data_IF_788219267824
#
_entry.id   IF_788219267824
#
_cell.length_a   1.000
_cell.length_b   1.000
_cell.length_c   1.000
_cell.angle_alpha   90.00
_cell.angle_beta   90.00
_cell.angle_gamma   90.00
#
_symmetry.space_group_name_H-M   'P 1'
#
loop_
_entity.id
_entity.type
_entity.pdbx_description
1 polymer ?
#
# COMPACT_ATOMS: atom_id res chain seq x y z
N UNK A 1 -8.27 13.18 -37.67
CA UNK A 1 -6.57 13.34 -36.87
C UNK A 1 -6.38 12.10 -36.51
N UNK A 2 -5.38 10.84 -36.56
CA UNK A 2 -5.38 9.60 -36.39
C UNK A 2 -4.51 9.77 -34.46
N UNK A 3 -5.65 9.25 -33.46
CA UNK A 3 -5.28 9.57 -32.17
C UNK A 3 -4.16 8.61 -31.69
N UNK A 4 -3.15 9.07 -30.96
CA UNK A 4 -1.80 8.48 -30.78
C UNK A 4 -1.84 7.60 -30.21
N UNK A 5 -1.56 6.19 -30.37
CA UNK A 5 -1.72 4.93 -29.33
C UNK A 5 -0.93 5.13 -28.02
N UNK A 6 -1.77 5.26 -26.70
CA UNK A 6 -1.36 5.24 -25.18
C UNK A 6 -1.84 4.20 -24.21
N UNK A 7 -1.26 4.50 -23.52
CA UNK A 7 -1.52 3.20 -21.94
C UNK A 7 -2.83 4.18 -21.05
N UNK A 8 -3.57 3.11 -20.71
CA UNK A 8 -4.25 3.42 -19.47
C UNK A 8 -4.41 3.27 -18.49
N UNK A 9 -4.14 2.67 -17.18
CA UNK A 9 -4.04 1.90 -16.33
C UNK A 9 -5.68 1.86 -15.49
N UNK A 10 -6.60 0.78 -15.99
CA UNK A 10 -8.01 0.42 -15.57
C UNK A 10 -8.24 0.53 -14.75
N UNK A 11 -7.55 -0.73 -14.09
CA UNK A 11 -7.68 -0.89 -12.70
C UNK A 11 -6.21 -1.03 -11.95
N UNK A 12 -6.23 -0.16 -10.71
CA UNK A 12 -4.70 0.15 -10.42
C UNK A 12 -4.79 -0.87 -8.91
N UNK A 13 -3.54 -1.27 -8.83
CA UNK A 13 -3.49 -2.02 -7.72
C UNK A 13 -3.33 -1.80 -6.16
N UNK A 14 -3.66 -2.65 -4.96
CA UNK A 14 -4.06 -2.38 -4.05
C UNK A 14 -2.78 -2.09 -3.53
N UNK A 15 -2.87 -0.96 -2.68
CA UNK A 15 -1.66 -0.41 -2.26
C UNK A 15 -0.92 -1.20 -0.92
N UNK A 16 -1.95 -1.62 -0.25
CA UNK A 16 -1.44 -2.13 1.10
C UNK A 16 -2.43 -3.80 1.20
N UNK A 17 -1.63 -4.35 2.18
CA UNK A 17 -2.32 -5.71 2.89
C UNK A 17 -1.75 -6.71 1.91
N UNK A 18 -0.46 -6.20 0.79
CA UNK A 18 -0.14 -7.35 0.45
C UNK A 18 1.51 -7.66 0.96
N UNK A 19 2.09 -9.01 1.46
CA UNK A 19 3.33 -9.07 1.80
C UNK A 19 4.24 -9.45 0.33
N UNK A 20 5.16 -8.53 0.47
CA UNK A 20 6.33 -9.12 -0.66
C UNK A 20 7.23 -10.52 0.08
N UNK A 21 7.80 -11.44 -0.67
CA UNK A 21 7.93 -13.00 -0.45
C UNK A 21 9.34 -13.26 -0.88
N UNK A 22 9.77 -13.45 0.13
CA UNK A 22 11.54 -14.31 0.12
C UNK A 22 11.51 -15.31 -1.26
N UNK A 23 12.27 -15.54 -1.88
CA UNK A 23 12.57 -16.44 -2.73
C UNK A 23 12.58 -18.12 -1.80
N UNK A 24 13.48 -18.16 -0.35
CA UNK A 24 13.35 -18.80 0.41
C UNK A 24 11.81 -19.18 1.15
N UNK A 25 11.23 -18.78 1.05
CA UNK A 25 9.48 -19.07 1.41
C UNK A 25 8.87 -19.99 1.16
N UNK A 26 9.38 -20.33 -0.11
CA UNK A 26 8.64 -21.19 -1.18
C UNK A 26 7.71 -21.78 -0.98
N UNK A 27 6.57 -20.71 -1.50
CA UNK A 27 5.40 -20.63 -1.54
C UNK A 27 5.26 -19.51 -2.44
N UNK A 28 4.18 -19.29 -3.27
CA UNK A 28 3.64 -18.60 -4.41
C UNK A 28 3.89 -17.03 -3.80
N UNK A 29 4.09 -16.10 -4.42
CA UNK A 29 4.46 -15.00 -3.70
C UNK A 29 2.88 -13.93 -3.61
N UNK A 30 1.73 -14.96 -3.89
CA UNK A 30 0.59 -14.41 -4.01
C UNK A 30 0.31 -13.45 -5.15
N UNK A 31 -0.84 -13.25 -5.01
CA UNK A 31 -1.24 -11.87 -6.01
C UNK A 31 -1.66 -10.98 -5.99
N UNK A 32 -1.22 -9.80 -6.66
CA UNK A 32 -1.97 -8.64 -6.13
C UNK A 32 -3.26 -8.44 -6.65
N UNK A 33 -3.73 -7.65 -5.56
CA UNK A 33 -5.55 -7.67 -5.76
C UNK A 33 -5.61 -6.16 -6.60
N UNK A 34 -6.72 -5.77 -7.49
CA UNK A 34 -7.10 -4.79 -7.81
C UNK A 34 -7.34 -3.83 -6.86
N UNK A 35 -7.21 -2.00 -6.74
CA UNK A 35 -7.67 -0.86 -5.94
C UNK A 35 -9.32 -1.56 -5.13
N UNK A 36 -10.24 -1.98 -6.25
CA UNK A 36 -11.46 -2.17 -5.97
C UNK A 36 -11.81 -3.42 -5.44
N UNK A 37 -10.70 -4.22 -5.63
CA UNK A 37 -11.26 -5.54 -5.12
C UNK A 37 -12.40 -5.80 -3.49
N UNK A 38 -13.08 -6.44 -3.38
CA UNK A 38 -14.06 -6.50 -2.08
C UNK A 38 -13.96 -8.47 -1.93
N UNK A 39 -14.68 -8.00 -1.09
CA UNK A 39 -15.60 -9.62 -0.57
C UNK A 39 -15.74 -10.46 -1.45
N UNK A 40 -16.72 -10.19 -2.24
CA UNK A 40 -17.80 -10.63 -3.41
C UNK A 40 -16.73 -10.55 -4.65
N UNK A 41 -16.11 -9.71 -4.84
CA UNK A 41 -15.62 -9.28 -6.25
C UNK A 41 -14.13 -9.11 -5.95
N UNK A 42 -13.03 -10.22 -6.71
CA UNK A 42 -11.89 -9.88 -7.04
C UNK A 42 -11.62 -9.28 -8.18
N UNK A 43 -10.54 -8.17 -8.38
CA UNK A 43 -10.36 -7.35 -9.47
C UNK A 43 -8.79 -7.45 -9.17
N UNK A 44 -8.47 -7.14 -10.32
CA UNK A 44 -6.83 -7.49 -10.65
C UNK A 44 -6.37 -5.86 -11.81
N UNK A 45 -4.95 -5.73 -11.63
CA UNK A 45 -4.45 -4.64 -11.65
C UNK A 45 -4.30 -4.86 -13.40
N UNK A 46 -4.60 -4.25 -14.25
CA UNK A 46 -5.03 -3.90 -15.80
C UNK A 46 -4.76 -2.71 -16.43
N UNK A 47 -4.34 -2.79 -17.20
CA UNK A 47 -3.63 -1.17 -18.24
C UNK A 47 -4.23 -1.74 -19.67
N UNK A 48 -4.85 -0.97 -20.45
CA UNK A 48 -5.39 -0.70 -21.60
C UNK A 48 -4.71 0.05 -22.84
N UNK A 49 -4.26 -0.30 -23.72
CA UNK A 49 -4.11 0.35 -25.01
C UNK A 49 -5.34 1.19 -25.84
N UNK A 50 -4.87 1.95 -25.82
CA UNK A 50 -6.38 3.05 -26.45
C UNK A 50 -5.69 3.32 -28.27
N UNK A 51 -6.73 4.02 -28.74
CA UNK A 51 -6.35 4.17 -30.23
C UNK A 51 -5.25 3.27 -31.02
N UNK A 52 -5.71 2.55 -30.66
CA UNK A 52 -4.79 0.64 -31.70
C UNK A 52 -5.89 -0.26 -31.41
N UNK A 53 -5.97 -0.67 -32.78
CA UNK A 53 -6.42 -1.83 -32.65
C UNK A 53 -5.64 -2.66 -33.62
N UNK A 54 -4.85 -3.55 -32.85
CA UNK A 54 -4.15 -4.98 -33.62
C UNK A 54 -3.29 -5.49 -32.32
N UNK A 55 -2.87 -6.19 -32.54
CA UNK A 55 -1.85 -7.72 -31.82
C UNK A 55 -1.05 -6.59 -31.07
N UNK A 56 -0.68 -6.16 -29.64
CA UNK A 56 0.60 -5.56 -28.98
C UNK A 56 1.13 -6.01 -27.90
N UNK A 57 1.84 -6.32 -27.13
CA UNK A 57 2.80 -7.02 -26.14
C UNK A 57 2.76 -5.75 -25.09
N UNK A 58 2.33 -5.77 -24.03
CA UNK A 58 2.07 -5.70 -22.88
C UNK A 58 3.45 -6.87 -21.65
N UNK A 59 3.76 -5.25 -21.72
CA UNK A 59 4.92 -5.79 -20.06
C UNK A 59 5.04 -4.69 -19.05
N UNK A 60 4.98 -5.54 -18.07
CA UNK A 60 5.24 -5.29 -16.50
C UNK A 60 6.19 -5.65 -15.60
N UNK A 61 6.73 -4.28 -15.34
CA UNK A 61 8.51 -4.59 -14.63
C UNK A 61 7.92 -4.05 -13.06
N UNK A 62 8.61 -4.29 -12.21
CA UNK A 62 8.60 -3.20 -10.86
C UNK A 62 9.47 -1.96 -11.14
N UNK A 63 9.01 -0.25 -10.56
CA UNK A 63 9.91 0.44 -10.40
C UNK A 63 10.09 0.89 -9.17
N UNK A 64 10.98 2.09 -8.82
CA UNK A 64 10.74 2.59 -7.49
C UNK A 64 9.99 3.57 -7.36
N UNK A 65 8.99 4.40 -6.43
CA UNK A 65 8.37 5.30 -5.89
C UNK A 65 8.86 7.01 -6.23
N UNK A 66 10.32 6.82 -6.61
CA UNK A 66 10.87 8.02 -6.99
C UNK A 66 10.35 8.78 -8.23
N UNK A 67 10.72 9.57 -8.61
CA UNK A 67 10.38 10.51 -9.76
C UNK A 67 11.58 11.46 -10.48
N UNK A 68 12.45 10.71 -11.42
CA UNK A 68 12.11 9.85 -12.18
C UNK A 68 12.39 8.45 -11.80
N UNK A 69 11.36 7.46 -11.88
CA UNK A 69 10.64 6.14 -11.25
C UNK A 69 12.55 5.21 -12.31
N UNK A 70 13.13 4.49 -11.44
CA UNK A 70 14.05 3.36 -11.49
C UNK A 70 13.97 2.06 -11.78
N UNK A 71 14.28 1.24 -11.60
CA UNK A 71 14.13 -0.13 -11.89
C UNK A 71 13.97 -0.62 -10.65
N UNK A 72 13.05 -1.42 -9.93
CA UNK A 72 13.44 -1.96 -8.45
C UNK A 72 13.93 -3.23 -8.67
N UNK A 73 14.85 -3.63 -7.39
CA UNK A 73 15.73 -4.73 -7.16
C UNK A 73 15.03 -5.85 -7.11
N UNK A 74 13.45 -5.84 -6.76
CA UNK A 74 12.50 -6.77 -6.68
C UNK A 74 12.26 -7.72 -8.19
N UNK A 75 11.38 -8.55 -7.94
CA UNK A 75 10.86 -9.06 -9.66
C UNK A 75 8.92 -9.41 -8.82
N UNK A 76 8.61 -9.03 -10.05
CA UNK A 76 7.43 -9.73 -10.05
C UNK A 76 7.65 -11.64 -10.85
N UNK A 77 6.81 -11.92 -10.00
CA UNK A 77 7.04 -13.61 -10.31
C UNK A 77 5.08 -14.34 -10.64
N UNK A 78 5.33 -15.00 -11.01
CA UNK A 78 4.12 -15.97 -11.50
C UNK A 78 3.58 -16.24 -12.81
N UNK A 79 2.57 -16.13 -13.22
CA UNK A 79 1.83 -17.07 -14.51
C UNK A 79 2.68 -15.50 -15.36
N UNK A 80 3.24 -16.25 -16.47
CA UNK A 80 3.69 -15.21 -17.79
C UNK A 80 4.62 -14.21 -17.01
N UNK A 81 5.72 -14.47 -16.11
CA UNK A 81 6.57 -13.65 -15.57
C UNK A 81 7.96 -14.47 -16.18
N UNK A 82 9.02 -13.78 -16.43
CA UNK A 82 10.31 -14.31 -16.84
C UNK A 82 11.28 -13.32 -16.10
N UNK A 83 12.07 -13.50 -15.39
CA UNK A 83 13.75 -12.59 -15.31
C UNK A 83 12.47 -11.09 -14.09
N UNK A 84 11.54 -11.34 -13.41
CA UNK A 84 10.95 -10.39 -12.83
C UNK A 84 9.90 -9.05 -13.85
N UNK A 85 9.71 -9.68 -14.69
CA UNK A 85 8.41 -9.05 -15.58
C UNK A 85 7.84 -9.98 -16.28
N UNK A 86 6.44 -9.60 -15.73
CA UNK A 86 5.37 -9.99 -16.78
C UNK A 86 5.02 -9.79 -18.06
N UNK A 87 4.88 -10.59 -19.12
CA UNK A 87 4.54 -10.67 -20.11
C UNK A 87 3.31 -11.04 -21.18
N UNK A 88 2.56 -10.21 -21.70
CA UNK A 88 1.42 -11.04 -22.54
C UNK A 88 0.92 -10.18 -23.74
N UNK A 89 0.05 -11.20 -24.74
CA UNK A 89 -0.15 -10.30 -25.83
C UNK A 89 -1.73 -9.34 -25.34
N UNK A 90 -2.00 -8.75 -26.00
CA UNK A 90 -3.25 -7.64 -25.60
C UNK A 90 -3.60 -7.55 -27.24
N UNK A 91 -5.11 -7.69 -27.84
CA UNK A 91 -5.78 -7.80 -28.86
C UNK A 91 -6.93 -7.14 -28.91
N UNK A 92 -7.51 -7.33 -30.40
CA UNK A 92 -8.94 -6.76 -30.57
C UNK A 92 -9.95 -7.48 -30.03
N UNK A 93 -9.92 -8.53 -29.75
CA UNK A 93 -10.68 -9.69 -29.15
C UNK A 93 -10.99 -9.64 -27.48
N UNK A 94 -9.49 -8.97 -26.81
CA UNK A 94 -10.07 -8.54 -25.39
C UNK A 94 -9.77 -7.17 -25.44
N UNK A 95 -10.52 -6.62 -26.06
CA UNK A 95 -10.56 -4.76 -26.42
C UNK A 95 -8.95 -4.23 -26.13
N UNK A 96 -8.01 -4.74 -26.44
CA UNK A 96 -6.62 -4.72 -26.02
C UNK A 96 -6.67 -4.26 -24.36
N UNK A 97 -7.27 -5.11 -23.63
CA UNK A 97 -6.97 -4.87 -22.20
C UNK A 97 -6.19 -5.99 -21.47
N UNK A 98 -4.87 -5.72 -20.90
CA UNK A 98 -4.34 -6.63 -20.26
C UNK A 98 -4.77 -6.96 -18.91
N UNK A 99 -5.20 -7.63 -18.26
CA UNK A 99 -5.62 -8.36 -17.21
C UNK A 99 -4.42 -9.50 -16.11
N UNK A 100 -3.95 -9.07 -15.12
CA UNK A 100 -2.77 -9.88 -14.35
C UNK A 100 -3.09 -10.45 -13.39
N UNK A 101 -3.56 -11.32 -12.88
CA UNK A 101 -4.56 -11.73 -11.64
C UNK A 101 -3.42 -12.62 -10.98
N UNK A 102 -2.42 -13.26 -11.51
CA UNK A 102 -1.16 -14.22 -10.77
C UNK A 102 0.31 -13.53 -10.77
N UNK A 103 0.53 -11.74 -10.02
CA UNK A 103 1.33 -11.55 -10.29
C UNK A 103 1.52 -11.26 -8.31
N UNK A 104 2.72 -12.36 -8.24
CA UNK A 104 3.35 -11.93 -6.56
C UNK A 104 4.65 -10.94 -7.11
N UNK A 105 5.18 -10.31 -6.25
CA UNK A 105 6.42 -9.59 -5.51
C UNK A 105 7.36 -10.47 -4.85
N UNK A 106 8.36 -10.97 -5.39
CA UNK A 106 9.14 -11.43 -5.11
C UNK A 106 10.51 -10.41 -4.53
N UNK A 107 10.87 -10.46 -3.29
CA UNK A 107 11.62 -9.49 -2.44
C UNK A 107 13.00 -10.02 -2.69
N UNK A 108 14.50 -8.91 -2.63
CA UNK A 108 15.56 -8.90 -2.64
C UNK A 108 16.07 -8.94 -1.14
N UNK A 109 17.15 -9.57 -0.60
CA UNK A 109 17.81 -8.95 0.87
C UNK A 109 18.60 -7.63 0.30
N UNK A 110 18.76 -6.81 0.94
CA UNK A 110 19.56 -5.84 1.00
C UNK A 110 20.79 -5.75 0.88
N UNK A 111 21.90 -6.98 0.45
CA UNK A 111 22.97 -7.62 0.24
C UNK A 111 22.90 -7.61 -1.37
N UNK A 112 21.76 -8.19 -1.89
CA UNK A 112 21.34 -8.78 -3.11
C UNK A 112 21.01 -7.65 -3.93
N UNK A 113 21.12 -6.57 -3.25
CA UNK A 113 20.51 -4.63 -4.26
C UNK A 113 21.43 -4.49 -5.54
N UNK A 114 22.35 -4.64 -5.16
CA UNK A 114 23.16 -4.08 -6.15
C UNK A 114 23.10 -5.17 -7.60
N UNK A 115 23.63 -6.54 -7.22
CA UNK A 115 23.43 -7.64 -8.17
C UNK A 115 21.92 -7.83 -8.84
N UNK A 116 20.93 -7.47 -8.13
CA UNK A 116 19.48 -7.40 -8.83
C UNK A 116 19.60 -6.60 -10.08
N UNK A 117 19.80 -5.05 -9.10
CA UNK A 117 19.69 -3.76 -10.29
C UNK A 117 20.68 -3.83 -11.61
N UNK A 118 21.52 -4.77 -11.28
CA UNK A 118 22.80 -5.14 -12.26
C UNK A 118 21.72 -6.20 -13.13
N UNK A 119 21.35 -7.15 -13.27
CA UNK A 119 20.59 -8.49 -13.64
C UNK A 119 19.51 -7.48 -14.61
N UNK A 120 18.81 -6.20 -13.82
CA UNK A 120 17.51 -5.39 -14.71
C UNK A 120 18.24 -5.17 -15.93
N UNK A 121 19.22 -4.07 -15.99
CA UNK A 121 19.58 -3.57 -16.43
C UNK A 121 20.32 -4.66 -17.71
N UNK A 122 20.79 -5.45 -17.65
CA UNK A 122 21.02 -6.53 -18.42
C UNK A 122 20.02 -7.42 -19.15
N UNK A 123 19.07 -7.37 -18.62
CA UNK A 123 17.71 -7.78 -18.94
C UNK A 123 16.87 -6.83 -20.19
N UNK A 124 17.45 -5.77 -19.85
CA UNK A 124 16.95 -4.29 -20.73
C UNK A 124 15.99 -4.05 -19.86
N UNK A 125 15.44 -4.27 -19.00
CA UNK A 125 14.61 -3.49 -17.71
C UNK A 125 14.79 -2.40 -17.27
N UNK A 126 14.46 -0.96 -18.09
CA UNK A 126 15.30 0.33 -17.55
C UNK A 126 14.00 1.31 -18.57
N UNK A 127 12.43 1.07 -18.00
CA UNK A 127 11.64 1.52 -18.53
C UNK A 127 11.63 2.74 -18.96
N UNK A 128 12.63 3.82 -17.92
CA UNK A 128 12.22 5.53 -18.19
C UNK A 128 14.29 5.66 -18.75
N UNK A 129 14.55 4.93 -18.90
CA UNK A 129 15.95 5.08 -19.18
C UNK A 129 17.33 6.11 -18.08
N UNK A 130 16.37 5.98 -16.85
CA UNK A 130 17.20 6.64 -15.32
C UNK A 130 18.37 6.32 -15.79
N UNK A 131 19.48 7.02 -16.00
CA UNK A 131 20.99 6.50 -15.34
C UNK A 131 21.11 6.29 -13.81
N UNK A 132 21.27 4.99 -13.44
CA UNK A 132 21.72 4.98 -12.30
C UNK A 132 23.21 5.27 -12.32
N UNK A 133 23.94 6.52 -11.56
CA UNK A 133 25.14 6.91 -11.31
C UNK A 133 25.62 5.84 -10.84
N UNK A 134 27.13 5.49 -11.25
CA UNK A 134 28.05 4.38 -11.77
C UNK A 134 28.47 4.18 -10.23
N UNK A 135 27.58 4.41 -9.15
CA UNK A 135 27.82 4.77 -7.61
C UNK A 135 27.02 3.58 -6.91
N UNK A 136 27.69 2.21 -6.70
CA UNK A 136 26.90 1.07 -6.03
C UNK A 136 25.69 1.94 -4.97
N UNK A 137 26.38 3.17 -4.84
CA UNK A 137 25.68 3.77 -3.43
C UNK A 137 24.46 4.26 -3.85
N UNK A 138 23.88 4.69 -5.11
CA UNK A 138 22.82 5.23 -5.76
C UNK A 138 21.65 3.91 -5.62
N UNK A 139 21.96 2.54 -6.40
CA UNK A 139 21.24 1.26 -5.84
C UNK A 139 20.96 0.87 -4.75
N UNK A 140 21.20 1.52 -3.70
CA UNK A 140 21.42 0.96 -2.22
C UNK A 140 20.82 1.36 -1.68
N UNK A 141 19.87 2.97 -2.02
CA UNK A 141 19.10 3.58 -1.64
C UNK A 141 17.37 3.64 -2.02
N UNK A 142 17.41 2.56 -2.89
CA UNK A 142 15.50 2.52 -2.95
C UNK A 142 15.04 1.50 -1.82
N UNK A 143 13.88 2.30 -1.77
CA UNK A 143 13.13 2.03 -0.87
C UNK A 143 12.16 0.36 -0.99
N UNK A 144 13.30 -0.66 -0.35
CA UNK A 144 12.60 -2.38 -0.59
C UNK A 144 10.86 -2.48 0.09
N UNK A 145 9.83 -1.40 0.71
CA UNK A 145 9.32 -1.71 1.37
C UNK A 145 8.01 -1.16 0.04
N UNK A 146 8.51 -0.40 -0.84
CA UNK A 146 7.79 0.31 -1.81
C UNK A 146 8.00 -0.20 -3.47
N UNK A 147 7.08 -0.39 -3.90
CA UNK A 147 7.24 -0.65 -5.37
C UNK A 147 5.67 0.09 -6.11
N UNK A 148 6.36 0.26 -7.38
CA UNK A 148 5.06 0.86 -8.28
C UNK A 148 5.33 -0.86 -9.39
N UNK A 149 4.17 -0.88 -9.77
CA UNK A 149 3.81 -1.52 -11.77
C UNK A 149 4.34 -0.60 -12.71
N UNK A 150 5.10 -0.60 -13.47
CA UNK A 150 5.34 -0.04 -14.88
C UNK A 150 4.49 -0.62 -16.06
N UNK A 151 3.83 -0.66 -17.11
CA UNK A 151 3.42 -1.24 -17.96
C UNK A 151 3.83 -0.10 -18.99
N UNK A 152 4.19 -0.92 -19.83
CA UNK A 152 5.17 -0.77 -21.36
C UNK A 152 3.93 -1.53 -22.43
N UNK A 153 3.92 -1.23 -23.62
CA UNK A 153 3.22 -1.95 -25.07
C UNK A 153 4.14 -1.44 -25.78
N UNK A 154 4.43 -2.37 -26.51
CA UNK A 154 5.14 -2.83 -27.69
C UNK A 154 4.14 -3.52 -29.12
N UNK A 155 3.77 -1.93 -29.93
CA UNK A 155 2.98 -2.12 -31.30
C UNK A 155 4.06 -2.97 -32.64
N UNK A 156 3.83 -3.03 -33.49
CA UNK A 156 4.43 -3.47 -34.81
C UNK A 156 4.64 -2.45 -35.18
N UNK A 157 6.07 -2.65 -35.75
CA UNK A 157 7.04 -1.14 -36.73
C UNK A 157 5.97 -1.96 -38.62
N UNK A 158 6.69 -1.20 -39.31
CA UNK A 158 6.54 -1.34 -40.72
C UNK A 158 7.20 -2.71 -41.16
N UNK A 159 7.75 -3.36 -40.56
CA UNK A 159 8.28 -4.45 -40.93
C UNK A 159 7.45 -6.22 -39.84
N UNK A 160 6.54 -5.88 -39.04
CA UNK A 160 5.92 -6.53 -38.23
C UNK A 160 6.48 -7.05 -36.92
N UNK A 161 7.37 -6.29 -36.52
CA UNK A 161 8.29 -6.25 -35.68
C UNK A 161 7.83 -5.41 -34.37
N UNK A 162 7.65 -6.18 -33.68
CA UNK A 162 6.94 -5.14 -31.97
C UNK A 162 7.96 -4.39 -31.16
N UNK A 163 8.89 -3.58 -31.60
CA UNK A 163 9.69 -2.29 -31.94
C UNK A 163 9.03 -1.52 -31.02
N UNK A 164 7.99 -0.50 -31.91
CA UNK A 164 7.27 0.43 -31.25
C UNK A 164 6.57 0.41 -29.78
N UNK A 165 8.01 1.27 -28.60
CA UNK A 165 7.53 1.37 -27.54
C UNK A 165 6.46 2.77 -27.42
N UNK A 166 5.20 2.31 -26.48
CA UNK A 166 4.23 3.62 -25.65
C UNK A 166 5.12 4.26 -24.32
N UNK A 167 4.82 5.62 -24.50
CA UNK A 167 5.41 6.38 -23.49
C UNK A 167 4.37 5.03 -21.74
N UNK A 168 5.29 4.67 -21.26
CA UNK A 168 5.07 4.20 -20.07
C UNK A 168 4.49 4.19 -18.92
N UNK A 169 3.52 3.89 -18.32
CA UNK A 169 2.44 4.70 -17.43
C UNK A 169 2.85 3.79 -15.91
N UNK A 170 3.08 4.28 -14.83
CA UNK A 170 3.21 3.67 -13.33
C UNK A 170 2.08 3.73 -12.60
N UNK A 171 1.58 2.89 -11.86
CA UNK A 171 0.45 2.74 -10.92
C UNK A 171 0.45 3.20 -9.64
N UNK A 172 -0.40 3.59 -8.97
CA UNK A 172 -0.02 4.13 -7.56
C UNK A 172 0.96 2.76 -6.87
N UNK A 173 1.30 3.02 -5.46
CA UNK A 173 2.51 2.47 -4.97
C UNK A 173 2.21 1.22 -3.86
N UNK A 174 2.79 0.26 -4.13
CA UNK A 174 2.23 -1.21 -3.95
C UNK A 174 3.63 -0.69 -2.43
N UNK A 175 2.97 -1.52 -0.87
CA UNK A 175 3.47 -1.41 -0.06
C UNK A 175 3.63 -2.34 0.73
N UNK A 176 4.85 -2.84 1.05
CA UNK A 176 5.13 -4.42 1.92
C UNK A 176 4.20 -4.52 3.44
N UNK A 177 3.39 -5.04 3.83
CA UNK A 177 2.68 -5.44 4.46
C UNK A 177 3.50 -5.59 5.55
N UNK A 178 4.34 -6.47 5.21
CA UNK A 178 5.51 -6.55 6.74
C UNK A 178 6.00 -5.51 7.35
N UNK A 179 6.38 -4.19 6.64
CA UNK A 179 6.93 -3.38 6.80
C UNK A 179 5.75 -2.23 7.55
N UNK A 180 6.36 -2.21 9.13
CA UNK A 180 5.72 -1.86 10.09
C UNK A 180 4.94 -0.11 9.57
N UNK A 181 5.67 0.50 8.87
CA UNK A 181 5.95 2.05 8.44
C UNK A 181 4.77 2.22 7.55
N UNK A 182 4.14 1.04 6.45
CA UNK A 182 3.87 1.27 5.44
C UNK A 182 2.09 0.27 5.76
N UNK A 183 2.37 -0.84 6.94
CA UNK A 183 0.93 -1.35 7.25
C UNK A 183 0.10 -1.21 7.06
N UNK A 184 -1.25 -2.02 6.81
CA UNK A 184 -2.73 -1.29 7.76
C UNK A 184 -2.80 -1.52 8.85
N UNK A 185 -3.57 -0.49 9.76
CA UNK A 185 -3.50 -0.28 10.94
C UNK A 185 -4.74 -1.03 11.67
N UNK A 186 -4.46 -1.34 12.21
CA UNK A 186 -5.94 -2.52 12.98
C UNK A 186 -5.75 -2.27 14.55
N UNK A 187 -7.25 -1.85 14.63
CA UNK A 187 -7.09 -2.39 16.24
C UNK A 187 -8.07 -3.74 16.40
N UNK A 188 -7.28 -4.43 17.47
CA UNK A 188 -7.63 -6.17 17.38
C UNK A 188 -8.67 -5.67 18.70
N UNK A 189 -8.55 -4.97 20.00
CA UNK A 189 -9.49 -5.38 20.92
C UNK A 189 -9.14 -3.94 21.98
N UNK A 190 -9.84 -3.73 22.85
CA UNK A 190 -9.83 -2.33 24.00
C UNK A 190 -10.34 -3.02 24.66
N UNK A 191 -10.02 -2.68 26.16
CA UNK A 191 -10.63 -3.28 27.77
C UNK A 191 -11.79 -2.44 27.84
N UNK A 192 -11.64 -1.17 27.57
CA UNK A 192 -12.86 0.27 27.55
C UNK A 192 -13.44 0.10 26.14
N UNK A 193 -14.98 0.42 26.25
CA UNK A 193 -15.45 1.28 25.55
C UNK A 193 -16.28 2.36 25.54
N UNK A 194 -16.09 2.32 27.19
CA UNK A 194 -17.13 4.03 27.79
C UNK A 194 -15.92 4.85 28.82
N UNK A 195 -16.08 5.95 28.96
CA UNK A 195 -15.89 6.42 30.23
C UNK A 195 -16.00 7.96 30.46
N UNK A 196 -16.01 8.59 31.50
CA UNK A 196 -16.37 10.20 31.89
C UNK A 196 -16.19 11.03 30.86
N UNK A 197 -16.54 11.70 30.53
CA UNK A 197 -16.82 13.06 29.80
C UNK A 197 -15.53 14.06 30.24
N UNK A 198 -14.93 13.95 30.92
CA UNK A 198 -13.06 14.80 31.89
C UNK A 198 -12.21 13.75 31.25
N UNK A 199 -12.45 12.76 30.16
CA UNK A 199 -11.05 12.05 30.00
C UNK A 199 -10.44 11.58 31.12
N UNK A 200 -8.96 11.33 30.74
CA UNK A 200 -8.50 10.92 31.42
C UNK A 200 -8.09 9.34 32.47
N UNK A 201 -8.55 8.27 31.63
CA UNK A 201 -9.32 6.54 31.88
C UNK A 201 -8.31 6.27 31.16
N UNK A 202 -7.36 5.49 31.49
CA UNK A 202 -6.29 4.50 31.21
C UNK A 202 -7.39 3.34 30.35
N UNK A 203 -7.02 3.64 29.29
CA UNK A 203 -7.06 2.37 28.53
C UNK A 203 -6.18 1.27 27.32
N UNK A 204 -6.41 0.06 27.58
CA UNK A 204 -5.38 -0.78 27.16
C UNK A 204 -6.07 -1.26 25.70
N UNK A 205 -5.07 -1.15 24.78
CA UNK A 205 -5.44 -1.23 23.18
C UNK A 205 -4.57 -2.39 22.73
N UNK A 206 -4.95 -3.41 21.99
CA UNK A 206 -4.39 -4.54 21.15
C UNK A 206 -4.68 -3.98 19.73
N UNK A 207 -3.01 -4.26 19.44
CA UNK A 207 -3.26 -3.66 17.58
C UNK A 207 -2.55 -4.69 17.26
N UNK A 208 -2.66 -4.35 15.43
CA UNK A 208 -1.47 -5.17 14.90
C UNK A 208 -0.05 -4.21 14.77
N UNK A 209 0.61 -4.78 14.39
CA UNK A 209 1.93 -3.94 14.86
C UNK A 209 2.33 -2.36 14.43
N UNK A 210 2.70 -1.62 15.38
CA UNK A 210 2.79 0.32 15.07
C UNK A 210 4.27 -0.01 15.40
N UNK A 211 4.88 1.77 14.79
CA UNK A 211 6.07 2.09 14.99
C UNK A 211 5.49 3.45 16.05
N UNK A 212 5.85 3.52 17.44
CA UNK A 212 5.90 4.00 18.40
C UNK A 212 6.32 5.58 18.23
N UNK A 213 6.88 6.21 17.86
CA UNK A 213 7.12 7.20 17.13
C UNK A 213 6.29 7.87 16.17
N UNK A 214 5.39 7.25 15.76
CA UNK A 214 4.54 7.07 14.42
C UNK A 214 3.39 6.83 14.63
N UNK A 215 2.91 6.85 15.52
CA UNK A 215 1.02 6.94 15.70
C UNK A 215 0.57 7.43 16.77
N UNK A 216 -0.82 7.78 16.69
CA UNK A 216 -1.75 8.25 17.27
C UNK A 216 -3.45 7.05 17.75
N UNK A 217 -3.21 7.84 18.75
CA UNK A 217 -5.15 7.38 19.08
C UNK A 217 -5.77 8.55 19.02
N UNK A 218 -7.27 8.72 18.05
CA UNK A 218 -7.58 9.37 17.51
C UNK A 218 -8.89 9.53 18.00
N UNK A 219 -10.05 10.44 18.67
CA UNK A 219 -10.92 10.48 18.93
C UNK A 219 -11.99 11.91 18.33
N UNK A 220 -13.23 11.45 17.53
CA UNK A 220 -14.04 12.20 16.64
C UNK A 220 -14.69 12.15 16.60
N UNK A 221 -15.88 13.57 16.25
CA UNK A 221 -17.24 13.34 16.33
C UNK A 221 -17.42 14.98 15.88
N UNK A 222 -17.88 14.55 14.75
CA UNK A 222 -18.70 16.17 13.74
C UNK A 222 -17.41 16.74 13.37
N UNK A 223 -17.81 17.86 13.64
CA UNK A 223 -16.25 18.70 13.61
C UNK A 223 -14.88 18.86 14.80
N UNK A 224 -15.33 17.89 15.62
CA UNK A 224 -14.41 17.34 16.97
C UNK A 224 -13.03 16.62 16.59
N UNK A 225 -12.49 16.79 17.25
CA UNK A 225 -11.10 15.78 17.25
C UNK A 225 -10.44 15.87 18.45
N UNK A 226 -9.69 14.96 19.41
CA UNK A 226 -8.78 15.21 20.11
C UNK A 226 -7.85 13.47 20.00
N UNK A 227 -6.91 14.31 21.14
CA UNK A 227 -5.96 12.67 20.77
C UNK A 227 -5.75 12.36 22.32
N UNK A 228 -5.84 10.94 22.23
CA UNK A 228 -5.46 9.97 23.35
C UNK A 228 -4.23 10.40 24.04
N UNK A 229 -4.16 10.89 25.47
CA UNK A 229 -2.50 10.65 25.56
C UNK A 229 -1.73 9.81 26.20
N UNK A 230 -0.74 9.74 25.06
CA UNK A 230 0.40 8.77 25.84
C UNK A 230 1.74 9.21 24.66
N UNK A 231 2.36 8.35 25.50
CA UNK A 231 3.90 8.28 24.92
C UNK A 231 4.81 7.27 24.48
N UNK A 232 5.58 7.07 23.94
CA UNK A 232 6.42 6.45 23.07
C UNK A 232 6.82 4.77 24.11
N UNK A 233 6.53 4.78 25.50
CA UNK A 233 6.84 4.00 26.21
C UNK A 233 5.65 3.11 26.87
N UNK A 234 4.52 4.04 26.05
CA UNK A 234 3.39 3.34 26.96
C UNK A 234 2.82 2.18 25.54
N UNK A 235 3.56 2.25 24.46
CA UNK A 235 3.54 1.37 23.66
C UNK A 235 4.22 0.35 23.57
N UNK A 236 3.44 -0.97 23.99
CA UNK A 236 4.37 -2.22 24.82
C UNK A 236 4.65 -3.08 23.10
N UNK A 237 5.76 -3.51 23.17
CA UNK A 237 6.42 -4.35 22.34
C UNK A 237 5.33 -4.09 20.61
N UNK A 238 5.24 -2.62 20.26
CA UNK A 238 4.59 -2.40 18.84
C UNK A 238 2.78 -3.03 18.61
N UNK A 239 2.36 -3.97 19.79
CA UNK A 239 1.09 -4.43 19.29
C UNK A 239 0.68 -4.11 20.67
N UNK A 240 0.45 -3.43 21.25
CA UNK A 240 -0.71 -2.13 22.33
C UNK A 240 0.05 -1.32 22.59
N UNK A 241 -1.27 -0.17 23.14
CA UNK A 241 -1.07 0.82 23.74
C UNK A 241 -1.78 0.94 24.69
N UNK A 242 -1.42 2.13 25.93
CA UNK A 242 -1.65 2.03 26.87
C UNK A 242 -1.78 3.64 26.52
N UNK A 243 -2.96 3.98 26.88
CA UNK A 243 -3.49 5.53 26.58
C UNK A 243 -4.43 6.09 27.82
N UNK A 244 -4.61 7.31 27.81
CA UNK A 244 -5.55 7.83 28.63
C UNK A 244 -6.80 8.79 27.38
N UNK A 245 -7.91 8.64 28.04
CA UNK A 245 -8.82 9.23 26.97
C UNK A 245 -8.71 10.92 26.75
N UNK A 246 -8.72 11.76 25.79
CA UNK A 246 -9.09 12.85 26.12
C UNK A 246 -10.43 13.29 26.56
N UNK A 247 -10.61 14.86 27.24
CA UNK A 247 -11.33 15.20 27.76
C UNK A 247 -12.90 15.29 26.23
N UNK A 248 -14.17 15.31 26.50
CA UNK A 248 -15.17 15.85 25.68
C UNK A 248 -14.86 17.17 25.12
N UNK A 249 -15.20 17.58 24.06
CA UNK A 249 -15.73 18.73 23.99
C UNK A 249 -16.62 19.64 24.91
N UNK A 250 -17.45 19.15 25.52
CA UNK A 250 -18.51 18.97 26.36
C UNK A 250 -18.24 18.42 27.23
N UNK A 251 -17.60 19.03 29.01
CA UNK A 251 -17.62 18.30 30.34
C UNK A 251 -19.24 17.78 30.93
N UNK A 252 -20.07 19.00 30.39
CA UNK A 252 -21.18 18.48 31.16
C UNK A 252 -22.22 18.12 30.44
N UNK A 253 -21.81 16.90 29.78
CA UNK A 253 -22.67 15.84 28.95
C UNK A 253 -23.78 15.85 29.94
N UNK A 254 -25.16 16.09 30.03
CA UNK A 254 -26.78 15.41 30.45
C UNK A 254 -26.31 13.77 30.13
N UNK A 255 -26.41 13.78 28.93
CA UNK A 255 -26.29 12.23 28.02
C UNK A 255 -25.82 11.85 27.48
N UNK A 256 -25.28 10.56 27.41
CA UNK A 256 -24.74 9.30 26.94
C UNK A 256 -23.95 9.83 25.76
N UNK A 257 -22.82 9.84 25.35
CA UNK A 257 -22.54 10.76 23.38
C UNK A 257 -21.78 9.58 23.12
N UNK A 258 -22.03 8.91 21.92
CA UNK A 258 -21.52 8.25 21.30
C UNK A 258 -20.12 9.25 20.40
N UNK A 259 -18.89 8.87 20.36
CA UNK A 259 -17.73 9.16 19.50
C UNK A 259 -17.03 8.14 19.03
N UNK A 260 -16.47 8.36 17.93
CA UNK A 260 -15.91 7.29 17.18
C UNK A 260 -14.08 7.52 17.74
N UNK A 261 -13.61 5.98 17.35
CA UNK A 261 -12.13 6.72 17.71
C UNK A 261 -11.00 5.49 16.96
N UNK A 262 -9.95 5.86 16.82
CA UNK A 262 -8.69 5.03 15.59
C UNK A 262 -7.39 5.09 15.94
N UNK A 263 -7.14 4.36 15.24
CA UNK A 263 -5.48 4.99 15.07
C UNK A 263 -5.03 5.20 13.98
N UNK A 264 -4.27 6.25 14.16
CA UNK A 264 -3.82 7.07 12.84
C UNK A 264 -2.06 7.00 12.69
N UNK A 265 -1.73 7.18 12.07
CA UNK A 265 -0.09 6.89 11.36
C UNK A 265 0.13 8.32 10.37
N UNK A 266 0.81 9.60 11.10
CA UNK A 266 1.07 10.89 10.75
C UNK A 266 1.66 10.99 10.00
N UNK A 267 2.69 9.88 9.58
CA UNK A 267 3.34 10.39 8.31
C UNK A 267 2.65 10.16 6.96
N UNK A 268 2.13 9.34 6.63
CA UNK A 268 0.85 9.11 5.56
C UNK A 268 -0.45 9.03 5.91
N UNK A 269 -1.10 9.59 6.72
CA UNK A 269 -2.59 9.81 7.28
C UNK A 269 -3.23 8.35 7.36
N UNK A 270 -2.35 7.11 7.34
CA UNK A 270 -3.68 5.82 6.96
C UNK A 270 -4.26 5.90 8.47
N UNK A 271 -5.50 5.26 8.23
CA UNK A 271 -6.14 5.10 9.54
C UNK A 271 -6.74 3.52 9.65
N UNK A 272 -6.75 3.31 11.05
CA UNK A 272 -7.71 2.65 10.93
C UNK A 272 -9.06 2.23 10.72
N UNK A 273 -9.62 0.81 10.85
CA UNK A 273 -11.19 1.26 11.08
C UNK A 273 -11.39 1.66 12.89
N UNK A 274 -12.85 2.58 12.31
CA UNK A 274 -12.62 3.08 14.07
C UNK A 274 -13.64 2.12 14.68
N UNK A 275 -13.57 2.51 15.78
CA UNK A 275 -14.21 1.71 17.21
C UNK A 275 -15.37 2.71 17.30
N UNK A 276 -16.50 2.57 18.31
CA UNK A 276 -17.34 3.89 19.16
C UNK A 276 -16.65 3.75 20.62
N UNK A 277 -16.51 4.64 21.24
CA UNK A 277 -16.65 5.22 22.78
C UNK A 277 -17.47 5.92 23.40
N UNK A 278 -18.12 5.48 24.10
CA UNK A 278 -19.36 6.13 24.66
C UNK A 278 -19.03 6.90 25.80
N UNK A 279 -18.82 8.43 25.74
CA UNK A 279 -18.56 9.53 26.64
C UNK A 279 -20.25 9.37 27.59
N UNK A 280 -19.71 9.44 28.90
CA UNK A 280 -20.62 9.23 30.34
C UNK A 280 -20.95 10.53 31.17
N UNK A 281 -21.91 11.06 31.14
CA UNK A 281 -21.75 12.26 32.17
C UNK A 281 -20.97 11.64 33.25
N UNK A 282 -20.82 12.72 34.40
CA UNK A 282 -19.97 13.33 35.11
C UNK A 282 -20.31 12.02 36.71
N UNK A 283 -21.96 12.13 36.59
CA UNK A 283 -22.59 11.69 37.67
C UNK A 283 -22.70 9.76 37.82
N UNK A 284 -22.75 9.61 36.16
CA UNK A 284 -23.17 8.17 35.86
C UNK A 284 -21.55 7.35 35.98
N UNK A 285 -20.36 8.27 35.74
CA UNK A 285 -18.88 7.32 35.81
C UNK A 285 -18.87 6.94 37.01
N UNK A 286 -19.26 8.63 37.73
CA UNK A 286 -18.70 7.43 39.31
C UNK A 286 -19.88 6.35 40.08
N UNK A 287 -20.63 6.18 39.26
CA UNK A 287 -21.76 4.94 39.87
C UNK A 287 -21.04 3.46 39.11
N UNK A 288 -20.12 3.80 38.19
CA UNK A 288 -19.29 2.42 37.45
C UNK A 288 -17.93 1.94 38.47
N UNK A 289 -17.57 3.22 39.13
CA UNK A 289 -16.48 2.96 39.71
C UNK A 289 -16.27 2.65 41.48
N UNK A 290 -18.00 1.69 41.59
CA UNK A 290 -18.67 1.71 42.84
C UNK A 290 -18.52 -0.27 42.97
#
# INVERSE_FOLDING_TARGET
>A
MDRIPVLEIVEQPKQRGMRFRYECEGRSAGSIPGKNTNGDRKTWPSCQVLNYSGVAIMRVSLVSKDDPPRPHPHSLVGRDCNNGVCQINVDPGNQMLGVFPNLGIQCVRRREVGQAIQDRLNHGVNPFGTMLDGDERSAVDVDLNIVRLCFEAFIPDARGKYTQKLEPVVSDPIYDKKATCSSVLKICRVDKTHGSCMGNEEVFLLCDKVQKEDIQVVFYRDNWEALGDFSSVDVHRQVAIVFRTPPFCNENIQEKVDVQFKLRRPSDMETSKPLVFTYLPVYHAMLLDR
#
